data_IF_307362535020
#
_entry.id   IF_307362535020
#
_cell.length_a   1.000
_cell.length_b   1.000
_cell.length_c   1.000
_cell.angle_alpha   90.00
_cell.angle_beta   90.00
_cell.angle_gamma   90.00
#
_symmetry.space_group_name_H-M   'P 1'
#
loop_
_entity.id
_entity.type
_entity.pdbx_description
1 polymer ?
#
# COMPACT_ATOMS: atom_id res chain seq x y z
N UNK A 1 -15.71 -13.51 -15.12
CA UNK A 1 -16.92 -12.80 -15.73
C UNK A 1 -15.96 -11.73 -16.98
N UNK A 2 -16.15 -11.23 -18.01
CA UNK A 2 -15.99 -10.49 -18.95
C UNK A 2 -15.78 -8.96 -18.69
N UNK A 3 -14.71 -8.25 -18.93
CA UNK A 3 -14.71 -7.26 -18.42
C UNK A 3 -15.58 -6.32 -18.94
N UNK A 4 -15.49 -5.04 -18.57
CA UNK A 4 -16.15 -4.40 -19.01
C UNK A 4 -15.60 -2.82 -19.53
N UNK A 5 -16.09 -1.83 -20.09
CA UNK A 5 -15.25 -0.63 -20.59
C UNK A 5 -15.73 0.54 -20.40
N UNK A 6 -15.24 1.68 -19.30
CA UNK A 6 -16.11 2.63 -18.76
C UNK A 6 -15.06 3.73 -19.34
N UNK A 7 -16.18 5.26 -19.53
CA UNK A 7 -15.12 6.25 -19.82
C UNK A 7 -14.35 6.56 -18.38
N UNK A 8 -13.54 7.73 -18.84
CA UNK A 8 -12.45 8.12 -17.73
C UNK A 8 -12.96 8.79 -16.40
N UNK A 9 -14.68 9.50 -16.85
CA UNK A 9 -15.39 9.83 -15.92
C UNK A 9 -16.46 9.17 -15.08
N UNK A 10 -16.47 8.03 -15.39
CA UNK A 10 -17.41 7.10 -14.62
C UNK A 10 -17.09 7.01 -13.42
N UNK A 11 -18.34 7.19 -12.55
CA UNK A 11 -18.34 6.94 -11.35
C UNK A 11 -18.80 5.98 -10.44
N UNK A 12 -20.18 5.38 -11.65
CA UNK A 12 -21.24 3.98 -11.53
C UNK A 12 -21.02 3.22 -12.63
N UNK A 13 -20.72 2.40 -12.19
CA UNK A 13 -20.04 1.03 -12.65
C UNK A 13 -21.49 -0.10 -13.26
N UNK A 14 -22.44 0.16 -13.04
CA UNK A 14 -23.85 -0.54 -13.10
C UNK A 14 -24.28 -1.07 -14.49
N UNK A 15 -23.79 -0.38 -15.26
CA UNK A 15 -24.03 -0.42 -16.88
C UNK A 15 -23.09 -1.07 -17.79
N UNK A 16 -23.04 -1.05 -18.59
CA UNK A 16 -22.28 -2.05 -19.42
C UNK A 16 -21.36 -0.68 -20.49
N UNK A 17 -21.56 0.32 -19.73
CA UNK A 17 -20.28 1.60 -20.05
C UNK A 17 -20.10 1.90 -21.64
N UNK A 18 -19.04 1.91 -22.61
CA UNK A 18 -18.47 1.78 -23.48
C UNK A 18 -18.64 0.29 -24.14
N UNK A 19 -18.86 -0.06 -23.38
CA UNK A 19 -19.07 -1.90 -24.12
C UNK A 19 -18.26 -2.53 -23.47
N UNK A 20 -19.17 -4.15 -23.64
CA UNK A 20 -18.24 -5.64 -23.03
C UNK A 20 -17.08 -5.66 -23.88
N UNK A 21 -15.71 -6.07 -23.21
CA UNK A 21 -14.81 -6.48 -23.89
C UNK A 21 -14.49 -7.96 -24.14
N UNK A 22 -15.35 -8.36 -25.17
CA UNK A 22 -15.94 -9.58 -25.36
C UNK A 22 -14.63 -10.73 -26.32
N UNK A 23 -13.82 -9.91 -26.66
CA UNK A 23 -13.00 -10.00 -27.42
C UNK A 23 -11.46 -10.93 -26.26
N UNK A 24 -11.44 -10.24 -25.07
CA UNK A 24 -10.41 -10.55 -24.03
C UNK A 24 -10.14 -11.59 -24.42
N UNK A 25 -8.71 -11.72 -24.45
CA UNK A 25 -7.81 -13.08 -24.25
C UNK A 25 -7.62 -13.27 -23.05
N UNK A 26 -7.06 -12.10 -21.96
CA UNK A 26 -6.95 -12.84 -20.76
C UNK A 26 -7.05 -11.24 -20.03
N UNK A 27 -7.58 -11.73 -18.47
CA UNK A 27 -7.82 -10.40 -17.75
C UNK A 27 -7.17 -11.06 -15.72
N UNK A 28 -6.03 -10.90 -15.65
CA UNK A 28 -5.71 -11.34 -14.35
C UNK A 28 -6.05 -9.95 -13.95
N UNK A 29 -6.47 -9.96 -12.51
CA UNK A 29 -6.23 -8.98 -11.16
C UNK A 29 -5.62 -9.53 -10.13
N UNK A 30 -4.20 -8.85 -9.91
CA UNK A 30 -3.48 -9.28 -8.36
C UNK A 30 -4.07 -8.12 -7.71
N UNK A 31 -4.70 -8.75 -6.48
CA UNK A 31 -4.60 -8.22 -4.65
C UNK A 31 -3.60 -8.59 -4.36
N UNK A 32 -2.63 -7.69 -3.22
CA UNK A 32 -1.70 -8.05 -2.24
C UNK A 32 -2.72 -7.09 -0.90
N UNK A 33 -2.47 -7.56 0.15
CA UNK A 33 -2.86 -7.23 1.57
C UNK A 33 -2.11 -6.45 1.31
N UNK A 34 -2.58 -4.91 1.92
CA UNK A 34 -1.86 -3.99 1.80
C UNK A 34 -0.77 -3.37 1.18
N UNK A 35 -1.14 -3.96 -0.05
CA UNK A 35 -0.05 -3.92 -1.04
C UNK A 35 -0.83 -3.38 -3.07
N UNK A 36 -0.18 -4.00 -3.94
CA UNK A 36 -0.80 -3.78 -5.02
C UNK A 36 -2.46 -4.27 -5.30
N UNK A 37 -2.84 -3.99 -6.33
CA UNK A 37 -4.63 -4.12 -6.72
C UNK A 37 -4.40 -3.80 -8.46
N UNK A 38 -3.89 -4.18 -8.86
CA UNK A 38 -3.81 -3.96 -10.59
C UNK A 38 -4.46 -5.20 -11.02
N UNK A 39 -4.54 -4.77 -12.37
CA UNK A 39 -5.66 -5.84 -13.86
C UNK A 39 -4.76 -5.38 -15.03
N UNK A 40 -4.04 -6.70 -15.34
CA UNK A 40 -3.79 -7.06 -16.65
C UNK A 40 -4.84 -7.72 -17.54
N UNK A 41 -4.68 -6.59 -18.65
CA UNK A 41 -5.49 -7.25 -19.68
C UNK A 41 -4.94 -7.37 -20.79
N UNK A 42 -5.25 -8.63 -21.69
CA UNK A 42 -4.24 -9.02 -23.09
C UNK A 42 -5.82 -8.82 -24.05
N UNK A 43 -5.88 -8.22 -24.78
CA UNK A 43 -6.92 -7.93 -25.91
C UNK A 43 -6.00 -7.62 -27.45
N UNK A 44 -7.19 -8.39 -28.51
CA UNK A 44 -6.57 -8.11 -29.66
C UNK A 44 -7.02 -6.31 -30.46
N UNK A 45 -5.63 -6.08 -31.72
CA UNK A 45 -6.03 -4.94 -32.07
C UNK A 45 -7.58 -5.18 -33.43
N UNK A 46 -7.91 -6.38 -33.02
CA UNK A 46 -9.35 -6.47 -34.42
C UNK A 46 -10.32 -6.50 -33.32
N UNK A 47 -10.06 -6.22 -32.14
CA UNK A 47 -11.24 -6.77 -31.28
C UNK A 47 -12.18 -5.42 -31.51
N UNK A 48 -14.04 -6.15 -31.06
CA UNK A 48 -14.87 -4.73 -31.94
C UNK A 48 -14.66 -3.25 -30.98
N UNK A 49 -13.92 -3.22 -29.57
CA UNK A 49 -14.07 -2.05 -28.61
C UNK A 49 -12.52 -1.77 -28.55
N UNK A 50 -11.74 -2.08 -29.56
CA UNK A 50 -10.29 -1.68 -29.30
C UNK A 50 -10.14 -0.04 -29.13
N UNK A 51 -10.85 0.43 -30.78
CA UNK A 51 -10.60 1.81 -30.92
C UNK A 51 -11.01 2.65 -29.36
N UNK A 52 -11.53 2.01 -28.65
CA UNK A 52 -12.54 2.79 -27.43
C UNK A 52 -11.66 2.42 -25.84
N UNK A 53 -10.68 1.71 -26.48
CA UNK A 53 -9.44 2.03 -25.41
C UNK A 53 -8.59 2.62 -25.40
N UNK A 54 -8.45 3.85 -24.37
CA UNK A 54 -7.30 4.57 -23.93
C UNK A 54 -7.02 4.29 -22.81
N UNK A 55 -6.17 5.65 -23.02
CA UNK A 55 -5.38 5.73 -21.42
C UNK A 55 -6.74 6.49 -20.20
N UNK A 56 -6.76 6.83 -19.25
CA UNK A 56 -7.71 6.65 -18.14
C UNK A 56 -9.15 6.18 -17.90
N UNK A 57 -9.59 5.51 -18.99
CA UNK A 57 -10.43 4.79 -19.21
C UNK A 57 -10.73 3.70 -18.31
N UNK A 58 -11.84 3.23 -17.53
CA UNK A 58 -11.71 2.24 -16.68
C UNK A 58 -12.91 1.09 -16.90
N UNK A 59 -11.43 -0.19 -17.05
CA UNK A 59 -12.00 -1.67 -16.91
C UNK A 59 -12.66 -1.79 -15.13
N UNK A 60 -14.42 -2.56 -15.77
CA UNK A 60 -14.73 -3.34 -14.56
C UNK A 60 -14.33 -4.94 -14.85
N UNK A 61 -13.43 -5.11 -13.80
CA UNK A 61 -12.88 -7.12 -14.08
C UNK A 61 -13.67 -7.82 -12.19
N UNK A 62 -13.76 -8.85 -12.47
CA UNK A 62 -13.90 -9.38 -11.11
C UNK A 62 -12.48 -9.95 -10.65
N UNK A 63 -12.41 -9.62 -9.26
CA UNK A 63 -10.83 -10.28 -8.85
C UNK A 63 -10.70 -11.10 -7.96
N UNK A 64 -11.78 -11.90 -7.60
CA UNK A 64 -11.81 -13.47 -7.29
C UNK A 64 -13.80 -13.83 -7.44
N UNK A 65 -13.69 -15.75 -7.21
CA UNK A 65 -15.22 -15.39 -7.46
C UNK A 65 -15.58 -15.50 -6.59
N UNK A 66 -15.71 -15.30 -5.43
CA UNK A 66 -16.37 -14.39 -4.40
C UNK A 66 -16.35 -13.01 -4.00
N UNK A 67 -15.38 -11.82 -4.69
CA UNK A 67 -15.45 -10.55 -4.57
C UNK A 67 -16.74 -10.16 -5.42
N UNK A 68 -16.79 -8.82 -5.27
CA UNK A 68 -17.40 -7.87 -6.13
C UNK A 68 -16.48 -7.41 -7.21
N UNK A 69 -17.40 -6.87 -8.37
CA UNK A 69 -16.82 -6.02 -9.23
C UNK A 69 -15.81 -5.20 -9.21
N UNK A 70 -14.51 -4.65 -9.34
CA UNK A 70 -13.93 -3.52 -8.73
C UNK A 70 -13.73 -3.02 -10.74
N UNK A 71 -13.22 -1.69 -10.24
CA UNK A 71 -13.09 -1.04 -11.37
C UNK A 71 -11.45 -0.58 -11.44
N UNK A 72 -10.61 -0.64 -12.12
CA UNK A 72 -9.37 -0.58 -12.51
C UNK A 72 -8.84 0.75 -13.71
N UNK A 73 -8.37 1.81 -13.48
CA UNK A 73 -7.97 2.85 -14.54
C UNK A 73 -6.69 2.76 -15.32
N UNK A 74 -6.98 2.64 -16.53
CA UNK A 74 -5.77 2.18 -17.43
C UNK A 74 -4.65 3.44 -17.80
N UNK A 75 -3.71 2.94 -16.71
CA UNK A 75 -2.56 4.02 -16.76
C UNK A 75 -1.56 3.67 -18.21
N UNK A 76 -1.56 2.46 -18.75
CA UNK A 76 -0.51 1.85 -19.59
C UNK A 76 -1.21 1.22 -20.41
N UNK A 77 -1.02 1.18 -21.82
CA UNK A 77 -0.69 0.29 -23.02
C UNK A 77 0.34 -0.05 -23.80
N UNK A 78 0.43 -1.21 -23.99
CA UNK A 78 1.71 -1.45 -24.83
C UNK A 78 1.14 -1.78 -26.27
N UNK A 79 1.53 -2.03 -27.33
CA UNK A 79 1.07 -2.39 -28.90
C UNK A 79 2.39 -2.64 -29.25
N UNK A 80 2.56 -4.10 -28.77
CA UNK A 80 3.71 -5.10 -29.38
C UNK A 80 2.87 -5.51 -30.89
N UNK A 81 3.73 -5.58 -31.98
CA UNK A 81 3.70 -6.49 -33.46
C UNK A 81 2.79 -7.45 -33.59
N UNK A 82 2.66 -8.33 -32.60
CA UNK A 82 1.76 -9.37 -32.79
C UNK A 82 -0.04 -9.00 -33.41
N UNK A 83 -0.11 -7.70 -32.81
CA UNK A 83 -1.61 -7.63 -32.51
C UNK A 83 -2.11 -8.08 -31.68
N UNK A 84 -1.56 -7.95 -30.60
CA UNK A 84 -2.38 -8.29 -29.07
C UNK A 84 -1.66 -6.98 -28.16
N UNK A 85 -2.47 -6.79 -27.56
CA UNK A 85 -2.01 -5.25 -26.82
C UNK A 85 -2.39 -5.58 -25.35
N UNK A 86 -0.99 -4.93 -24.52
CA UNK A 86 -1.44 -5.49 -22.65
C UNK A 86 -1.79 -3.96 -22.16
N UNK A 87 -2.99 -4.03 -21.26
CA UNK A 87 -3.36 -3.14 -20.89
C UNK A 87 -3.57 -3.02 -19.43
N UNK A 88 -2.74 -1.98 -18.81
CA UNK A 88 -2.82 -2.39 -17.08
C UNK A 88 -3.57 -1.54 -16.65
N UNK A 89 -3.95 -1.84 -15.82
CA UNK A 89 -4.87 -1.15 -15.24
C UNK A 89 -4.89 -0.92 -13.51
N UNK A 90 -4.87 0.32 -12.77
CA UNK A 90 -4.65 0.15 -11.41
C UNK A 90 -6.24 0.54 -10.71
N UNK A 91 -6.29 -0.05 -9.96
CA UNK A 91 -7.69 -0.09 -9.11
C UNK A 91 -8.02 1.64 -8.58
N UNK A 92 -9.26 1.63 -8.94
CA UNK A 92 -9.96 3.82 -8.64
C UNK A 92 -9.22 4.14 -7.36
N UNK A 93 -8.54 3.24 -6.49
CA UNK A 93 -8.21 4.02 -5.09
C UNK A 93 -7.21 4.00 -5.30
N UNK A 94 -6.20 4.21 -6.41
CA UNK A 94 -5.08 5.12 -6.69
C UNK A 94 -5.29 6.11 -6.91
N UNK A 95 -6.55 6.48 -7.33
CA UNK A 95 -6.77 8.42 -7.70
C UNK A 95 -6.37 8.60 -6.33
N UNK A 96 -6.56 8.29 -5.14
CA UNK A 96 -6.05 9.04 -3.90
C UNK A 96 -4.88 9.40 -3.96
N UNK A 97 -3.74 9.10 -4.85
CA UNK A 97 -2.56 9.01 -4.89
C UNK A 97 -2.01 11.05 -5.73
N UNK A 98 -3.30 11.43 -5.66
CA UNK A 98 -3.28 12.72 -6.46
C UNK A 98 -4.26 13.41 -5.57
N UNK A 99 -4.66 13.11 -4.71
CA UNK A 99 -5.37 13.83 -3.60
C UNK A 99 -4.35 14.76 -2.66
N UNK A 100 -4.21 15.85 -2.72
CA UNK A 100 -3.34 16.30 -1.26
C UNK A 100 -4.50 16.19 -0.19
N UNK A 101 -3.45 16.18 0.97
CA UNK A 101 -3.34 15.61 2.64
C UNK A 101 -2.69 17.31 2.82
N UNK A 102 -3.40 18.51 3.22
CA UNK A 102 -3.07 19.67 4.30
C UNK A 102 -2.12 19.30 5.52
N UNK A 103 -1.42 19.48 5.98
CA UNK A 103 -0.84 19.26 7.18
C UNK A 103 -2.08 19.91 8.56
N UNK A 104 -1.73 18.63 9.39
CA UNK A 104 -2.87 18.90 10.43
C UNK A 104 -2.64 18.03 11.67
N UNK A 105 -2.91 17.76 13.07
CA UNK A 105 -2.27 17.42 14.05
C UNK A 105 -3.83 17.17 14.46
N UNK A 106 -4.01 16.24 15.58
CA UNK A 106 -4.86 15.61 16.29
C UNK A 106 -4.63 15.15 17.60
N UNK A 107 -4.73 15.25 18.55
CA UNK A 107 -4.49 14.88 20.34
C UNK A 107 -4.74 13.17 20.26
N UNK A 108 -6.43 13.39 20.24
CA UNK A 108 -7.40 11.84 19.90
C UNK A 108 -8.06 12.38 19.15
N UNK A 109 -8.76 10.92 18.42
CA UNK A 109 -9.72 11.19 17.24
C UNK A 109 -9.82 9.74 16.91
N UNK A 110 -10.79 8.75 16.71
CA UNK A 110 -11.20 7.89 16.18
C UNK A 110 -10.89 7.78 14.95
N UNK A 111 -10.45 6.43 14.28
CA UNK A 111 -9.99 5.90 13.10
C UNK A 111 -10.90 6.45 11.85
N UNK A 112 -12.35 6.53 12.34
CA UNK A 112 -13.50 6.93 11.58
C UNK A 112 -13.29 8.36 10.84
N UNK A 113 -13.07 9.24 11.85
CA UNK A 113 -13.22 10.21 12.09
C UNK A 113 -11.43 10.96 10.88
N UNK A 114 -10.45 10.22 11.11
CA UNK A 114 -9.43 10.47 10.94
C UNK A 114 -9.55 10.24 9.37
N UNK A 115 -10.22 9.08 8.91
CA UNK A 115 -10.75 8.24 7.75
C UNK A 115 -11.31 9.48 6.73
N UNK A 116 -12.30 9.86 7.13
CA UNK A 116 -13.24 10.59 6.46
C UNK A 116 -12.82 12.23 6.36
N UNK A 117 -11.90 12.93 7.49
CA UNK A 117 -11.27 13.78 6.69
C UNK A 117 -9.84 13.53 5.83
N UNK A 118 -9.57 12.68 5.97
CA UNK A 118 -8.82 11.92 4.69
C UNK A 118 -9.34 12.09 3.38
N UNK A 119 -10.28 11.56 3.75
CA UNK A 119 -10.93 11.07 2.28
C UNK A 119 -12.03 12.79 1.50
N UNK A 120 -12.13 13.21 2.50
CA UNK A 120 -12.48 15.08 2.34
C UNK A 120 -12.38 15.20 0.56
N UNK A 121 -11.18 15.41 0.78
CA UNK A 121 -10.48 16.03 -0.53
C UNK A 121 -11.10 15.23 -1.73
N UNK A 122 -11.93 14.14 -1.91
CA UNK A 122 -12.40 13.38 -3.13
C UNK A 122 -13.99 13.05 -2.75
N UNK A 123 -14.91 13.74 -2.83
CA UNK A 123 -16.04 13.07 -2.81
C UNK A 123 -16.78 12.02 -3.28
N UNK A 124 -15.79 11.17 -3.80
CA UNK A 124 -16.67 9.65 -4.71
C UNK A 124 -16.25 8.79 -3.51
N UNK A 125 -14.85 9.13 -2.54
CA UNK A 125 -14.67 8.38 -1.46
C UNK A 125 -15.28 8.38 -0.53
N UNK A 126 -15.66 7.21 0.32
CA UNK A 126 -16.27 6.89 1.23
C UNK A 126 -15.23 6.24 1.83
N UNK A 127 -15.25 6.20 3.45
CA UNK A 127 -14.88 5.34 4.40
C UNK A 127 -15.39 4.56 5.44
N UNK A 128 -14.77 3.77 5.94
CA UNK A 128 -15.26 2.79 6.79
C UNK A 128 -14.27 2.19 7.45
N UNK A 129 -14.84 1.83 8.89
CA UNK A 129 -13.49 0.71 10.01
C UNK A 129 -14.24 0.55 10.87
N UNK A 130 -13.80 -0.88 11.07
CA UNK A 130 -14.68 -1.63 12.54
C UNK A 130 -13.64 -1.07 13.96
N UNK A 131 -12.53 -0.20 13.58
CA UNK A 131 -11.29 0.09 14.71
C UNK A 131 -12.39 1.33 15.38
N UNK A 132 -12.35 1.34 16.73
CA UNK A 132 -12.74 2.09 17.65
C UNK A 132 -11.92 2.59 18.74
N UNK A 133 -10.32 2.41 18.40
CA UNK A 133 -9.67 3.26 19.64
C UNK A 133 -9.06 4.44 19.26
N UNK A 134 -9.10 5.38 19.72
CA UNK A 134 -8.85 6.68 19.04
C UNK A 134 -7.40 7.12 19.83
N UNK A 135 -6.55 7.72 18.94
CA UNK A 135 -4.85 7.84 19.02
C UNK A 135 -4.84 9.31 17.97
N UNK A 136 -3.67 9.85 18.60
CA UNK A 136 -2.88 11.09 17.95
C UNK A 136 -2.68 10.49 16.44
N UNK A 137 -2.95 11.84 15.81
CA UNK A 137 -2.26 11.11 14.21
C UNK A 137 -2.30 13.14 13.65
N UNK A 138 -1.00 12.35 13.55
CA UNK A 138 -0.67 13.83 12.63
C UNK A 138 -0.07 13.72 10.87
N UNK A 139 -0.34 15.15 10.06
CA UNK A 139 0.13 15.06 8.94
C UNK A 139 1.18 16.54 8.83
N UNK A 140 2.66 16.09 9.11
CA UNK A 140 3.47 17.05 9.25
C UNK A 140 3.78 18.17 8.12
N UNK A 141 3.65 17.55 7.06
CA UNK A 141 4.07 17.94 5.76
C UNK A 141 2.80 17.93 4.71
N UNK A 142 2.72 18.19 3.66
CA UNK A 142 1.63 17.32 2.45
C UNK A 142 1.86 16.61 1.94
N UNK A 143 1.08 15.50 2.45
CA UNK A 143 1.19 14.52 1.29
C UNK A 143 -0.10 14.05 1.30
N UNK A 144 -0.26 12.88 -0.01
CA UNK A 144 -1.43 12.53 -0.75
C UNK A 144 -2.23 11.41 0.22
N UNK A 145 -3.31 11.39 0.09
CA UNK A 145 -4.39 10.73 0.48
C UNK A 145 -3.75 9.29 0.70
N UNK A 146 -3.76 8.76 0.11
CA UNK A 146 -2.96 7.39 -0.60
C UNK A 146 -1.78 7.05 0.55
N UNK A 147 -0.30 8.08 0.89
CA UNK A 147 0.32 7.92 1.69
C UNK A 147 -0.31 8.46 3.14
N UNK A 148 -0.86 8.76 3.46
CA UNK A 148 -1.48 8.77 4.81
C UNK A 148 -2.40 7.82 5.03
N UNK A 149 -2.96 7.46 4.14
CA UNK A 149 -3.73 5.88 4.33
C UNK A 149 -2.84 4.70 4.95
N UNK A 150 -1.49 4.73 4.43
CA UNK A 150 -0.36 3.39 4.07
C UNK A 150 0.70 3.41 3.27
N UNK A 151 1.49 2.70 3.79
CA UNK A 151 2.83 2.99 2.45
C UNK A 151 4.34 3.80 3.00
N UNK A 152 3.68 4.70 4.26
CA UNK A 152 4.56 5.48 4.84
C UNK A 152 4.93 5.36 6.22
N UNK A 153 5.51 5.89 7.13
CA UNK A 153 5.33 6.41 8.69
C UNK A 153 4.44 7.36 9.10
N UNK A 154 3.82 7.16 10.43
CA UNK A 154 2.70 8.29 10.37
C UNK A 154 1.52 7.63 9.75
N UNK A 155 1.46 6.85 8.83
CA UNK A 155 0.01 6.51 7.88
C UNK A 155 -0.27 6.06 9.11
N UNK A 156 -2.21 5.93 8.82
CA UNK A 156 -2.90 5.46 9.43
C UNK A 156 -2.75 3.82 9.59
N UNK A 157 -2.39 2.81 8.65
CA UNK A 157 -1.78 1.76 8.67
C UNK A 157 -0.70 1.42 9.59
N UNK A 158 0.33 2.14 9.73
CA UNK A 158 1.64 2.17 10.75
C UNK A 158 1.08 2.18 12.41
N UNK A 159 0.01 3.54 12.01
CA UNK A 159 -0.95 3.44 13.67
C UNK A 159 -1.88 2.66 14.45
N UNK A 160 -2.08 1.81 13.34
CA UNK A 160 -3.67 1.02 14.00
C UNK A 160 -3.44 -0.24 13.66
N UNK A 161 -2.15 -0.82 12.97
CA UNK A 161 -1.73 -2.07 11.84
C UNK A 161 -2.44 -2.51 11.13
N UNK A 162 -3.79 -2.59 10.87
CA UNK A 162 -4.64 -2.73 10.52
C UNK A 162 -4.58 -3.61 8.92
N UNK A 163 -5.60 -3.77 7.98
CA UNK A 163 -5.75 -4.43 6.90
C UNK A 163 -6.43 -3.41 6.13
N UNK A 164 -6.49 -3.04 4.59
CA UNK A 164 -7.34 -2.25 3.49
C UNK A 164 -7.91 -3.18 2.62
N UNK A 165 -8.92 -2.99 2.59
CA UNK A 165 -10.17 -3.58 2.01
C UNK A 165 -10.75 -2.51 1.22
N UNK A 166 -10.66 -2.64 -0.22
CA UNK A 166 -10.58 -1.26 -1.47
C UNK A 166 -12.13 -1.95 -2.37
N UNK A 167 -13.04 -1.45 -2.42
CA UNK A 167 -14.17 -1.54 -2.40
C UNK A 167 -14.66 -0.48 -3.50
N UNK A 168 -14.26 -0.39 -4.71
CA UNK A 168 -14.68 0.39 -5.78
C UNK A 168 -14.57 1.75 -4.90
N UNK A 169 -14.93 2.66 -4.95
CA UNK A 169 -15.03 4.60 -4.57
C UNK A 169 -15.09 4.05 -2.74
N UNK A 170 -15.43 2.55 -2.07
CA UNK A 170 -15.09 2.15 -0.69
C UNK A 170 -13.93 2.00 0.18
N UNK A 171 -13.76 2.61 0.90
CA UNK A 171 -12.13 2.70 1.67
C UNK A 171 -12.92 1.65 3.22
N UNK A 172 -12.58 0.35 3.02
CA UNK A 172 -12.50 -0.29 4.48
C UNK A 172 -11.19 -0.50 5.28
N UNK A 173 -11.26 -0.17 6.11
CA UNK A 173 -10.06 -0.55 7.01
C UNK A 173 -10.57 -1.25 8.00
N UNK A 174 -9.89 -2.24 8.49
CA UNK A 174 -10.36 -3.38 9.15
C UNK A 174 -9.05 -3.60 10.26
N UNK A 175 -9.49 -4.56 11.53
CA UNK A 175 -9.05 -4.81 12.11
C UNK A 175 -8.28 -5.99 11.57
N UNK A 176 -8.98 -6.51 11.00
CA UNK A 176 -8.57 -8.01 10.43
C UNK A 176 -9.27 -8.62 9.29
N UNK A 177 -8.81 -8.34 7.93
CA UNK A 177 -9.53 -9.11 7.39
C UNK A 177 -9.83 -10.84 6.97
N UNK A 178 -11.23 -10.98 6.28
CA UNK A 178 -11.22 -12.29 6.18
C UNK A 178 -12.42 -13.40 7.58
N UNK A 179 -12.53 -14.48 7.53
CA UNK A 179 -13.60 -14.92 8.23
C UNK A 179 -12.77 -16.33 8.85
N UNK A 180 -13.21 -16.80 9.94
CA UNK A 180 -12.78 -18.66 10.32
C UNK A 180 -14.07 -19.28 9.51
N UNK A 181 -13.71 -19.97 8.77
CA UNK A 181 -14.60 -20.74 7.56
C UNK A 181 -14.74 -21.99 8.20
N UNK A 182 -13.85 -22.56 9.24
CA UNK A 182 -14.01 -23.72 10.01
C UNK A 182 -13.36 -24.96 8.93
N UNK A 183 -13.18 -24.36 7.54
CA UNK A 183 -12.14 -25.25 6.86
C UNK A 183 -10.96 -25.69 7.44
N UNK A 184 -10.92 -27.30 7.22
CA UNK A 184 -9.24 -27.23 7.69
C UNK A 184 -8.55 -28.12 6.65
N UNK A 185 -7.36 -27.20 6.62
CA UNK A 185 -6.15 -27.71 5.60
C UNK A 185 -5.55 -29.28 6.08
N UNK A 186 -5.87 -30.13 5.11
CA UNK A 186 -5.10 -31.50 5.65
C UNK A 186 -4.44 -31.95 4.44
N UNK A 187 -3.07 -32.46 4.33
CA UNK A 187 -2.80 -32.93 3.29
C UNK A 187 -3.31 -34.81 2.99
N UNK A 188 -3.26 -34.49 2.13
CA UNK A 188 -3.99 -36.05 1.47
C UNK A 188 -5.64 -35.79 1.23
N UNK A 189 -5.99 -34.36 1.65
CA UNK A 189 -7.65 -33.96 1.31
C UNK A 189 -7.50 -32.94 -0.02
N UNK A 190 -7.28 -31.79 0.60
CA UNK A 190 -7.48 -30.68 0.11
C UNK A 190 -6.09 -29.68 -0.24
N UNK A 191 -4.40 -30.19 0.57
CA UNK A 191 -3.69 -30.09 0.19
C UNK A 191 -2.69 -30.75 -0.46
N UNK A 192 -2.71 -30.51 -1.62
CA UNK A 192 -1.88 -30.63 -3.40
C UNK A 192 -0.26 -30.19 -2.87
N UNK A 193 0.02 -29.44 -2.42
CA UNK A 193 1.56 -28.67 -2.32
C UNK A 193 1.55 -27.44 -1.31
N UNK A 194 2.99 -27.66 -0.74
CA UNK A 194 3.21 -26.60 0.15
C UNK A 194 4.76 -26.46 0.19
N UNK A 195 5.48 -25.50 -0.14
CA UNK A 195 6.32 -24.36 0.00
C UNK A 195 6.15 -23.87 1.44
N UNK A 196 7.41 -23.60 2.02
CA UNK A 196 7.77 -23.09 2.97
C UNK A 196 9.43 -22.16 2.65
N UNK A 197 9.06 -21.12 2.73
CA UNK A 197 10.48 -19.98 2.00
C UNK A 197 10.64 -19.37 3.49
N UNK A 198 11.82 -19.48 4.20
CA UNK A 198 12.61 -19.07 5.10
C UNK A 198 13.77 -18.26 4.64
N UNK A 199 13.03 -17.25 4.93
CA UNK A 199 14.89 -15.78 4.62
C UNK A 199 15.02 -14.94 5.69
N UNK A 200 15.99 -15.18 6.73
CA UNK A 200 16.97 -14.65 7.48
C UNK A 200 17.60 -13.27 6.89
N UNK A 201 17.50 -12.61 5.76
CA UNK A 201 18.59 -11.43 5.31
C UNK A 201 18.02 -10.43 5.95
N UNK A 202 16.88 -9.90 6.42
CA UNK A 202 16.72 -8.32 7.16
C UNK A 202 16.54 -9.46 8.78
N UNK A 203 17.28 -9.81 9.22
CA UNK A 203 16.95 -10.22 10.41
C UNK A 203 18.69 -9.64 10.91
N UNK A 204 18.52 -8.76 11.68
CA UNK A 204 19.85 -8.05 12.60
C UNK A 204 20.11 -8.85 14.16
N UNK A 205 21.04 -8.91 14.22
CA UNK A 205 21.71 -9.09 15.51
C UNK A 205 22.32 -8.02 16.58
N UNK A 206 22.40 -6.92 15.98
CA UNK A 206 23.34 -5.36 16.52
C UNK A 206 22.79 -4.56 15.55
N UNK A 207 23.12 -3.52 16.34
CA UNK A 207 22.34 -2.16 15.61
C UNK A 207 23.97 -1.35 16.16
N UNK A 208 24.23 -0.37 14.93
CA UNK A 208 25.10 0.75 14.91
C UNK A 208 24.41 1.90 15.12
N UNK A 209 24.28 2.85 15.50
CA UNK A 209 23.48 3.65 15.41
C UNK A 209 24.56 4.86 15.23
N UNK A 210 24.16 5.89 14.33
CA UNK A 210 24.76 7.49 14.21
C UNK A 210 23.96 8.15 13.66
N UNK A 211 24.03 9.89 13.69
CA UNK A 211 23.41 10.86 13.66
C UNK A 211 24.40 11.90 13.03
N UNK A 212 24.45 12.39 11.94
CA UNK A 212 24.98 13.73 11.42
C UNK A 212 24.06 15.11 11.84
N UNK A 213 24.62 16.00 12.81
CA UNK A 213 24.34 17.38 12.71
C UNK A 213 25.04 18.42 12.10
N UNK A 214 24.97 19.88 12.22
CA UNK A 214 25.81 20.68 11.94
C UNK A 214 25.29 21.69 12.85
N UNK A 215 26.33 21.77 13.45
CA UNK A 215 26.85 23.12 14.65
C UNK A 215 26.33 24.49 14.33
N UNK A 216 25.60 25.12 14.66
CA UNK A 216 25.48 26.77 14.05
C UNK A 216 26.34 27.36 14.27
N UNK A 217 26.62 28.04 13.12
CA UNK A 217 27.81 28.75 12.86
C UNK A 217 29.07 27.71 12.52
N UNK A 218 28.67 26.79 12.38
CA UNK A 218 29.98 25.48 10.92
C UNK A 218 29.19 25.37 10.23
N UNK A 219 30.39 25.43 9.32
CA UNK A 219 30.21 24.43 7.82
C UNK A 219 30.85 23.09 7.48
N UNK A 220 31.02 22.50 8.33
CA UNK A 220 30.85 21.14 8.69
C UNK A 220 30.05 20.54 9.61
N UNK A 221 29.40 19.31 9.10
CA UNK A 221 28.95 18.20 9.48
C UNK A 221 29.81 17.73 10.37
N UNK A 222 29.20 17.25 11.51
CA UNK A 222 29.62 16.84 12.74
C UNK A 222 28.72 14.82 12.64
N UNK A 223 29.84 14.02 12.80
CA UNK A 223 28.29 12.91 13.28
C UNK A 223 28.91 11.94 14.50
N UNK A 224 28.12 11.58 14.64
CA UNK A 224 28.02 10.97 16.49
C UNK A 224 27.43 9.62 16.32
N UNK A 225 28.46 8.22 16.78
CA UNK A 225 28.15 7.27 16.73
C UNK A 225 28.19 6.51 17.86
N UNK A 226 28.02 5.80 18.35
CA UNK A 226 27.54 4.57 19.36
C UNK A 226 28.72 3.22 18.45
N UNK A 227 29.34 2.28 19.83
CA UNK A 227 29.94 1.89 19.96
C UNK A 227 28.41 0.38 19.43
N UNK A 228 28.34 -0.28 18.85
CA UNK A 228 27.60 -1.66 18.61
C UNK A 228 26.90 -2.22 19.62
N UNK A 229 25.51 -2.01 19.61
CA UNK A 229 24.47 -2.48 20.38
C UNK A 229 23.82 -3.98 20.08
N UNK A 230 24.44 -4.84 20.83
CA UNK A 230 23.47 -6.20 20.83
C UNK A 230 22.14 -5.88 21.40
N UNK A 231 21.20 -6.62 19.84
CA UNK A 231 20.04 -6.70 20.07
C UNK A 231 19.05 -8.01 20.68
N UNK A 232 18.60 -7.75 21.79
CA UNK A 232 18.19 -9.10 22.74
C UNK A 232 17.67 -10.16 21.77
N UNK A 233 17.99 -10.74 20.26
CA UNK A 233 17.33 -11.20 19.84
C UNK A 233 18.28 -12.04 19.69
N UNK A 234 18.13 -13.28 20.06
CA UNK A 234 18.55 -14.50 20.01
C UNK A 234 17.71 -15.30 19.37
N UNK A 235 17.98 -15.17 18.05
CA UNK A 235 18.12 -16.72 17.16
C UNK A 235 18.84 -17.68 17.08
N UNK A 236 19.29 -19.08 17.75
CA UNK A 236 19.59 -20.19 17.79
C UNK A 236 19.96 -20.40 16.27
N UNK A 237 20.01 -19.45 14.83
CA UNK A 237 19.77 -19.91 13.38
C UNK A 237 20.76 -18.67 12.90
N UNK A 238 20.79 -17.50 14.16
CA UNK A 238 22.24 -16.41 13.09
C UNK A 238 23.11 -16.72 14.18
N UNK A 239 24.75 -17.43 13.58
CA UNK A 239 25.66 -17.71 14.62
C UNK A 239 26.39 -16.67 14.29
N UNK A 240 26.36 -15.65 13.66
CA UNK A 240 27.05 -14.31 13.32
C UNK A 240 26.61 -13.17 13.54
N UNK A 241 27.46 -12.26 14.16
CA UNK A 241 26.78 -11.04 14.20
C UNK A 241 26.09 -10.40 12.89
N UNK A 242 25.03 -9.95 12.61
CA UNK A 242 24.49 -9.00 11.62
C UNK A 242 24.23 -7.58 12.04
N UNK A 243 25.00 -6.60 11.60
CA UNK A 243 24.91 -5.45 11.97
C UNK A 243 23.78 -4.69 11.28
N UNK A 244 22.96 -3.89 12.04
CA UNK A 244 22.14 -2.77 11.07
C UNK A 244 23.05 -1.66 11.30
N UNK A 245 23.63 -1.17 10.41
CA UNK A 245 24.10 0.81 10.49
C UNK A 245 22.65 1.45 10.09
N UNK A 246 22.20 2.15 11.22
CA UNK A 246 21.02 2.78 11.17
C UNK A 246 21.06 4.78 11.46
N UNK A 247 20.70 5.71 10.39
CA UNK A 247 20.60 6.82 10.53
C UNK A 247 19.29 7.39 11.48
N UNK A 248 19.82 8.25 12.91
CA UNK A 248 18.74 8.90 13.73
C UNK A 248 18.88 10.52 13.53
N UNK A 249 19.47 10.52 12.24
CA UNK A 249 19.46 12.14 12.29
C UNK A 249 18.43 13.04 12.21
N UNK A 250 17.69 12.42 11.28
CA UNK A 250 16.12 12.93 11.39
C UNK A 250 15.32 12.95 12.94
N UNK A 251 15.68 12.20 13.65
CA UNK A 251 15.02 12.39 15.03
C UNK A 251 16.04 13.74 16.06
N UNK A 252 16.27 14.55 15.48
CA UNK A 252 17.11 15.42 16.38
C UNK A 252 16.55 16.95 15.62
N UNK A 253 16.51 18.05 16.63
CA UNK A 253 17.02 19.16 16.44
C UNK A 253 18.43 19.87 16.99
N UNK A 254 19.43 19.95 16.05
CA UNK A 254 20.47 20.58 16.34
C UNK A 254 21.44 19.62 16.73
N UNK A 255 22.25 20.21 17.56
CA UNK A 255 23.56 19.36 18.62
C UNK A 255 22.98 17.60 19.15
N UNK A 256 23.89 16.55 18.34
CA UNK A 256 23.30 15.44 18.91
C UNK A 256 24.85 14.87 19.71
N UNK A 257 24.18 14.68 21.42
CA UNK A 257 25.05 13.83 22.26
C UNK A 257 24.86 12.18 21.91
N UNK A 258 26.11 11.99 22.38
CA UNK A 258 25.92 10.26 22.65
C UNK A 258 25.07 9.67 23.18
N UNK A 259 24.63 10.32 24.64
CA UNK A 259 23.39 9.93 25.13
C UNK A 259 22.05 9.93 25.07
N UNK A 260 21.97 11.39 24.05
CA UNK A 260 20.49 11.63 23.34
C UNK A 260 20.32 10.59 22.43
N UNK A 261 21.82 9.97 21.23
CA UNK A 261 21.31 8.96 20.68
C UNK A 261 21.53 7.60 21.51
N UNK A 262 21.86 7.14 22.13
CA UNK A 262 21.61 6.24 22.54
C UNK A 262 20.09 6.03 23.74
N UNK A 263 19.62 6.49 24.04
CA UNK A 263 18.21 7.11 24.33
C UNK A 263 17.26 6.96 23.30
N UNK A 264 17.41 6.94 22.12
CA UNK A 264 16.66 6.64 20.99
C UNK A 264 17.09 5.54 20.21
N UNK A 265 18.33 5.14 20.64
CA UNK A 265 18.51 3.31 19.96
C UNK A 265 18.04 2.50 20.33
N UNK A 266 17.52 2.69 21.63
CA UNK A 266 17.38 1.47 22.94
C UNK A 266 15.84 1.24 22.85
#
# INVERSE_FOLDING_TARGET
>A
MIPVLYPASATDFSSFGLGVLTDTISCEVTEERNGIFECLLKYPVSGQHYGLITKECIIKAKPNDTAADQAFRIYRITKPLNGIVTIYGQHISYDLANVPVLPFSTESRSPQLILSQLLAGDTRFTGWTDYSDAKAFSVTQPKSVRACLGGTEGSMLSKWYGEFEWDNYTVKFHSHRGQKTGVVIEYGKNLTAMEQDEDNSGVYTALLPYAVYTSEGADTETVVTLPEVTLPIVTSEIVRTKTLIMDFSDQFDGVVTEEALRAKAN
#
